data_IF_472305845583
#
_entry.id   IF_472305845583
#
_cell.length_a   1.000
_cell.length_b   1.000
_cell.length_c   1.000
_cell.angle_alpha   90.00
_cell.angle_beta   90.00
_cell.angle_gamma   90.00
#
_symmetry.space_group_name_H-M   'P 1'
#
loop_
_entity.id
_entity.type
_entity.pdbx_description
1 polymer ?
#
# COMPACT_ATOMS: atom_id res chain seq x y z
N UNK A 1 -55.04 7.99 -67.28
CA UNK A 1 -54.01 8.67 -66.60
C UNK A 1 -53.88 8.00 -65.07
N UNK A 2 -53.75 6.75 -65.37
CA UNK A 2 -53.50 5.38 -64.10
C UNK A 2 -52.13 5.16 -64.34
N UNK A 3 -51.26 4.32 -65.37
CA UNK A 3 -50.55 4.11 -65.71
C UNK A 3 -48.99 4.49 -65.83
N UNK A 4 -49.33 6.44 -65.83
CA UNK A 4 -48.05 7.01 -65.61
C UNK A 4 -47.31 6.93 -64.24
N UNK A 5 -48.52 6.91 -63.16
CA UNK A 5 -47.97 7.16 -61.75
C UNK A 5 -47.49 5.88 -61.19
N UNK A 6 -48.11 4.68 -62.29
CA UNK A 6 -47.40 3.49 -61.21
C UNK A 6 -46.03 2.91 -62.13
N UNK A 7 -45.52 4.02 -63.02
CA UNK A 7 -44.43 3.04 -63.76
C UNK A 7 -43.20 4.40 -63.12
N UNK A 8 -44.02 5.89 -62.27
CA UNK A 8 -43.07 6.57 -61.83
C UNK A 8 -42.51 5.78 -60.11
N UNK A 9 -43.51 5.51 -59.77
CA UNK A 9 -43.59 4.58 -58.45
C UNK A 9 -42.33 3.43 -58.06
N UNK A 10 -42.51 2.79 -59.55
CA UNK A 10 -41.71 1.69 -59.80
C UNK A 10 -39.98 1.83 -59.78
N UNK A 11 -40.24 2.88 -60.24
CA UNK A 11 -38.55 3.51 -60.28
C UNK A 11 -37.77 4.08 -59.49
N UNK A 12 -39.32 4.92 -59.42
CA UNK A 12 -38.80 5.46 -57.33
C UNK A 12 -38.49 4.56 -56.08
N UNK A 13 -39.22 3.36 -56.67
CA UNK A 13 -38.74 2.37 -55.64
C UNK A 13 -37.43 1.28 -55.49
N UNK A 14 -36.89 1.36 -57.78
CA UNK A 14 -36.11 0.90 -57.93
C UNK A 14 -34.61 1.34 -57.35
N UNK A 15 -35.01 2.83 -57.63
CA UNK A 15 -33.78 3.94 -57.40
C UNK A 15 -33.61 4.01 -55.92
N UNK A 16 -34.41 3.45 -54.79
CA UNK A 16 -34.11 3.68 -53.52
C UNK A 16 -33.13 2.27 -52.90
N UNK A 17 -33.77 0.97 -53.55
CA UNK A 17 -32.63 -0.32 -53.50
C UNK A 17 -31.78 -0.26 -53.82
N UNK A 18 -30.92 1.00 -54.81
CA UNK A 18 -29.40 1.13 -55.03
C UNK A 18 -28.60 1.96 -54.71
N UNK A 19 -29.44 2.89 -53.44
CA UNK A 19 -28.64 3.60 -52.37
C UNK A 19 -28.09 2.54 -51.27
N UNK A 20 -29.19 1.82 -50.85
CA UNK A 20 -29.15 0.98 -49.17
C UNK A 20 -27.75 -0.12 -49.16
N UNK A 21 -27.44 -0.57 -50.19
CA UNK A 21 -25.91 -1.03 -50.34
C UNK A 21 -24.63 -0.56 -50.74
N UNK A 22 -23.95 0.59 -49.80
CA UNK A 22 -22.66 0.11 -49.74
C UNK A 22 -21.88 -0.05 -48.47
N UNK A 23 -21.74 -1.22 -48.07
CA UNK A 23 -21.32 -1.89 -46.94
C UNK A 23 -19.83 -0.53 -47.01
N UNK A 24 -19.50 -0.14 -45.72
CA UNK A 24 -18.57 0.87 -45.40
C UNK A 24 -17.49 0.04 -45.08
N UNK A 25 -16.37 0.02 -45.83
CA UNK A 25 -15.22 -0.76 -45.93
C UNK A 25 -15.05 -1.27 -44.17
N UNK A 26 -14.73 -2.08 -44.10
CA UNK A 26 -14.55 -2.56 -42.41
C UNK A 26 -12.80 -1.97 -42.29
N UNK A 27 -13.47 -1.01 -41.01
CA UNK A 27 -12.24 -0.65 -40.90
C UNK A 27 -11.04 -0.88 -40.33
N UNK A 28 -9.74 -0.52 -40.80
CA UNK A 28 -8.58 -1.12 -40.92
C UNK A 28 -8.20 -1.26 -39.48
N UNK A 29 -8.01 -3.22 -39.43
CA UNK A 29 -7.41 -3.26 -38.23
C UNK A 29 -5.94 -2.64 -38.16
N UNK A 30 -6.35 -2.24 -37.06
CA UNK A 30 -5.08 -1.48 -35.87
C UNK A 30 -3.56 -2.95 -35.88
N UNK A 31 -3.73 -3.64 -36.17
CA UNK A 31 -2.81 -5.01 -36.16
C UNK A 31 -2.47 -5.07 -37.47
N UNK A 32 -3.11 -4.63 -38.23
CA UNK A 32 -2.20 -4.85 -40.04
C UNK A 32 -1.16 -4.08 -40.12
N UNK A 33 -0.33 -4.64 -40.51
CA UNK A 33 0.89 -4.00 -41.31
C UNK A 33 2.21 -3.96 -40.07
N UNK A 34 2.04 -4.69 -38.64
CA UNK A 34 2.47 -4.42 -38.00
C UNK A 34 4.02 -5.13 -38.23
N UNK A 35 4.83 -5.05 -38.09
CA UNK A 35 6.24 -6.13 -38.74
C UNK A 35 6.02 -6.66 -37.25
N UNK A 36 6.11 -8.10 -37.46
CA UNK A 36 5.82 -9.42 -36.82
C UNK A 36 7.59 -9.39 -36.18
N UNK A 37 7.26 -9.76 -34.55
CA UNK A 37 8.66 -9.70 -34.24
C UNK A 37 9.21 -8.03 -33.45
N UNK A 38 8.81 -7.18 -33.94
CA UNK A 38 8.66 -5.92 -33.37
C UNK A 38 8.16 -6.04 -31.73
N UNK A 39 9.15 -6.40 -31.00
CA UNK A 39 9.22 -6.42 -29.47
C UNK A 39 9.75 -5.38 -29.38
N UNK A 40 8.52 -3.74 -28.99
CA UNK A 40 8.72 -2.46 -29.12
C UNK A 40 8.70 -2.23 -27.62
N UNK A 41 9.38 -3.41 -26.20
CA UNK A 41 8.94 -3.39 -25.23
C UNK A 41 10.59 -4.49 -24.45
N UNK A 42 11.28 -4.83 -25.14
CA UNK A 42 12.49 -5.91 -24.95
C UNK A 42 13.32 -5.08 -24.13
N UNK A 43 13.14 -5.82 -22.84
CA UNK A 43 14.35 -4.64 -21.80
C UNK A 43 15.15 -5.85 -21.85
N UNK A 44 16.22 -4.95 -22.80
CA UNK A 44 17.52 -5.46 -22.74
C UNK A 44 18.49 -4.79 -22.04
N UNK A 45 19.27 -6.16 -20.77
CA UNK A 45 20.39 -5.28 -20.00
C UNK A 45 21.32 -5.77 -20.56
N UNK A 46 22.08 -4.47 -20.91
CA UNK A 46 23.63 -4.13 -21.07
C UNK A 46 24.19 -3.86 -20.33
N UNK A 47 25.24 -5.23 -20.05
CA UNK A 47 26.51 -5.07 -18.72
C UNK A 47 26.18 -4.35 -17.54
N UNK A 48 25.44 -5.38 -16.92
CA UNK A 48 24.95 -5.01 -15.68
C UNK A 48 26.11 -5.48 -14.75
N UNK A 49 25.80 -4.15 -13.89
CA UNK A 49 26.79 -4.85 -12.46
C UNK A 49 26.66 -6.38 -11.99
N UNK A 50 27.63 -6.85 -11.86
CA UNK A 50 27.29 -8.63 -11.35
C UNK A 50 26.48 -8.55 -9.62
N UNK A 51 27.01 -7.63 -9.20
CA UNK A 51 26.27 -7.34 -7.62
C UNK A 51 24.93 -6.79 -7.90
N UNK A 52 24.84 -6.33 -8.85
CA UNK A 52 22.70 -5.56 -9.00
C UNK A 52 22.46 -7.09 -9.05
N UNK A 53 20.41 -6.50 -8.83
CA UNK A 53 19.65 -7.60 -8.90
C UNK A 53 19.67 -7.81 -10.72
N UNK A 54 19.63 -6.13 -11.63
CA UNK A 54 19.82 -6.86 -12.93
C UNK A 54 20.72 -7.59 -13.41
N UNK A 55 22.55 -7.70 -12.49
CA UNK A 55 23.55 -8.56 -12.87
C UNK A 55 22.93 -10.06 -12.21
N UNK A 56 22.54 -10.13 -11.13
CA UNK A 56 22.25 -11.43 -10.75
C UNK A 56 20.69 -12.37 -11.39
N UNK A 57 20.41 -10.91 -12.04
CA UNK A 57 18.91 -11.89 -12.81
C UNK A 57 19.15 -12.35 -13.92
N UNK A 58 20.22 -11.64 -15.06
CA UNK A 58 20.92 -11.59 -16.00
C UNK A 58 21.50 -13.16 -16.09
N UNK A 59 23.00 -12.80 -14.95
CA UNK A 59 23.95 -14.08 -15.12
C UNK A 59 23.28 -15.16 -14.32
N UNK A 60 22.26 -15.06 -13.19
CA UNK A 60 21.92 -16.15 -12.52
C UNK A 60 20.75 -16.83 -12.07
N UNK A 61 19.59 -15.91 -12.37
CA UNK A 61 18.27 -16.45 -11.44
C UNK A 61 17.52 -16.57 -12.83
N UNK A 62 17.86 -15.56 -13.98
CA UNK A 62 17.21 -16.22 -15.66
C UNK A 62 17.62 -17.62 -16.76
N UNK A 63 19.07 -17.77 -16.37
CA UNK A 63 19.85 -18.94 -16.91
C UNK A 63 19.53 -20.25 -16.32
N UNK A 64 19.47 -20.07 -14.74
CA UNK A 64 19.70 -21.43 -14.22
C UNK A 64 18.82 -21.76 -13.61
N UNK A 65 17.59 -20.87 -13.01
CA UNK A 65 16.40 -20.81 -12.41
C UNK A 65 15.51 -21.09 -12.93
N UNK A 66 14.97 -19.76 -14.08
CA UNK A 66 13.91 -19.85 -14.38
C UNK A 66 13.77 -20.56 -15.63
N UNK A 67 13.83 -22.19 -15.30
CA UNK A 67 13.63 -23.22 -16.02
C UNK A 67 12.47 -23.94 -15.82
N UNK A 68 11.54 -24.42 -17.24
CA UNK A 68 10.40 -24.84 -17.03
C UNK A 68 10.10 -25.79 -16.05
N UNK A 69 9.15 -26.03 -14.88
CA UNK A 69 8.82 -26.76 -14.12
C UNK A 69 10.04 -26.07 -12.41
N UNK A 70 10.98 -25.32 -13.14
CA UNK A 70 11.38 -24.84 -11.57
C UNK A 70 10.99 -23.40 -11.17
N UNK A 71 11.08 -22.31 -11.69
CA UNK A 71 11.15 -21.08 -11.36
C UNK A 71 10.20 -20.20 -12.72
N UNK A 72 9.69 -21.03 -13.42
CA UNK A 72 9.14 -20.38 -14.37
C UNK A 72 7.53 -19.23 -14.02
N UNK A 73 7.11 -18.86 -13.07
CA UNK A 73 6.17 -18.31 -13.33
C UNK A 73 5.10 -19.22 -12.68
N UNK A 74 4.93 -20.34 -13.01
CA UNK A 74 3.85 -21.51 -12.26
C UNK A 74 3.95 -21.12 -10.93
N UNK A 75 5.02 -21.02 -10.20
CA UNK A 75 4.91 -20.67 -8.44
C UNK A 75 5.58 -19.57 -8.02
N UNK A 76 5.74 -19.62 -6.90
CA UNK A 76 7.08 -18.61 -6.44
C UNK A 76 8.14 -19.46 -5.79
N UNK A 77 8.99 -18.31 -5.86
CA UNK A 77 9.33 -17.25 -6.65
C UNK A 77 9.46 -17.49 -7.89
N UNK A 78 8.81 -16.18 -8.40
CA UNK A 78 8.98 -16.64 -9.80
C UNK A 78 10.03 -15.50 -10.76
N UNK A 79 11.13 -15.95 -11.62
CA UNK A 79 11.76 -15.94 -12.08
C UNK A 79 12.12 -15.57 -13.72
N UNK A 80 10.22 -15.08 -14.40
CA UNK A 80 10.63 -14.72 -15.42
C UNK A 80 11.21 -13.39 -16.06
N UNK A 81 10.50 -12.69 -15.43
CA UNK A 81 11.03 -11.27 -15.30
C UNK A 81 11.90 -10.36 -14.06
N UNK A 82 12.94 -9.86 -14.30
CA UNK A 82 13.81 -8.91 -13.41
C UNK A 82 12.26 -8.54 -12.00
N UNK A 83 11.69 -8.00 -12.41
CA UNK A 83 10.84 -7.55 -11.52
C UNK A 83 10.06 -8.24 -10.66
N UNK A 84 9.66 -9.54 -11.02
CA UNK A 84 9.14 -10.41 -10.59
C UNK A 84 9.86 -11.06 -10.20
N UNK A 85 10.82 -11.52 -10.20
CA UNK A 85 12.45 -11.58 -9.22
C UNK A 85 12.27 -11.21 -8.17
N UNK A 86 12.46 -9.99 -8.08
CA UNK A 86 12.65 -9.20 -7.16
C UNK A 86 11.68 -9.03 -5.99
N UNK A 87 10.47 -8.85 -6.61
CA UNK A 87 9.48 -8.59 -5.71
C UNK A 87 8.79 -9.82 -5.25
N UNK A 88 8.87 -11.63 -5.62
CA UNK A 88 8.82 -12.71 -4.97
C UNK A 88 10.03 -12.79 -4.12
N UNK A 89 11.35 -12.36 -4.30
CA UNK A 89 12.58 -12.51 -3.30
C UNK A 89 12.40 -11.78 -2.14
N UNK A 90 12.53 -10.43 -2.28
CA UNK A 90 13.11 -9.68 -1.07
C UNK A 90 11.88 -9.17 -0.32
N UNK A 91 11.84 -9.61 1.20
CA UNK A 91 11.20 -9.78 2.43
C UNK A 91 9.95 -10.83 1.77
N UNK A 92 10.06 -11.55 1.43
CA UNK A 92 8.65 -12.40 0.83
C UNK A 92 8.90 -13.65 1.94
N UNK A 93 8.14 -14.18 2.45
CA UNK A 93 7.97 -15.63 3.60
C UNK A 93 8.59 -16.56 2.72
N UNK A 94 9.78 -17.64 3.11
CA UNK A 94 9.80 -18.88 2.26
C UNK A 94 8.52 -19.50 2.41
N UNK A 95 8.33 -20.55 1.39
CA UNK A 95 7.47 -21.20 0.97
C UNK A 95 7.37 -22.78 1.82
N UNK A 96 8.58 -23.06 1.72
CA UNK A 96 9.61 -24.51 2.42
C UNK A 96 10.84 -23.96 3.15
N UNK A 97 10.00 -23.85 4.78
CA UNK A 97 11.02 -23.21 5.82
C UNK A 97 11.35 -24.49 6.34
N UNK A 98 12.56 -24.98 7.36
CA UNK A 98 12.72 -25.52 8.48
C UNK A 98 12.60 -24.71 9.72
N UNK A 99 12.04 -23.66 9.89
CA UNK A 99 11.99 -22.61 10.53
C UNK A 99 12.83 -21.67 10.83
N UNK A 100 13.95 -21.73 10.31
CA UNK A 100 14.97 -20.84 10.72
C UNK A 100 14.93 -19.25 10.05
N UNK A 101 14.28 -19.33 8.83
CA UNK A 101 14.39 -18.08 8.07
C UNK A 101 13.07 -17.25 7.93
N UNK A 102 12.86 -15.96 8.14
CA UNK A 102 11.91 -15.20 8.26
C UNK A 102 11.71 -15.37 6.51
N UNK A 103 12.59 -14.84 5.23
CA UNK A 103 12.65 -14.12 4.35
C UNK A 103 13.08 -14.96 3.36
N UNK A 104 12.85 -15.23 2.30
CA UNK A 104 13.59 -15.35 1.11
C UNK A 104 15.17 -14.56 0.95
N UNK A 105 14.66 -13.25 1.08
CA UNK A 105 15.89 -12.54 1.20
C UNK A 105 15.77 -11.33 2.24
N UNK A 106 16.74 -11.20 3.08
CA UNK A 106 16.61 -10.10 3.72
C UNK A 106 17.98 -9.71 3.78
N UNK A 107 17.42 -7.95 3.43
CA UNK A 107 18.21 -6.65 2.93
C UNK A 107 18.69 -6.92 4.32
N UNK A 108 20.67 -6.68 3.94
CA UNK A 108 21.86 -6.52 4.87
C UNK A 108 21.56 -7.79 5.47
N UNK A 109 20.94 -8.83 5.39
CA UNK A 109 21.51 -10.12 6.22
C UNK A 109 21.22 -10.83 5.62
N UNK A 110 22.49 -11.46 4.59
CA UNK A 110 22.62 -12.74 3.75
C UNK A 110 22.72 -13.92 4.58
N UNK A 111 23.15 -14.00 5.93
CA UNK A 111 23.09 -15.05 6.62
C UNK A 111 21.80 -15.47 6.99
N UNK A 112 20.63 -14.54 7.06
CA UNK A 112 19.19 -14.50 7.38
C UNK A 112 18.57 -15.01 6.35
N UNK A 113 19.12 -14.88 5.03
CA UNK A 113 18.16 -15.23 4.03
C UNK A 113 18.24 -16.79 3.28
N UNK A 114 17.01 -17.36 3.45
CA UNK A 114 17.30 -18.63 3.01
C UNK A 114 17.49 -19.21 1.34
N UNK A 115 17.74 -18.06 0.58
CA UNK A 115 18.26 -18.08 -0.67
C UNK A 115 19.38 -18.27 -0.40
N UNK A 116 20.19 -18.16 0.08
CA UNK A 116 22.08 -17.96 0.21
C UNK A 116 22.35 -19.40 1.37
N UNK A 117 20.72 -19.84 2.17
CA UNK A 117 20.97 -21.39 3.02
C UNK A 117 20.93 -22.39 1.72
N UNK A 118 20.11 -22.27 0.56
CA UNK A 118 19.66 -23.07 -0.68
C UNK A 118 20.79 -23.21 -1.89
N UNK A 119 21.61 -22.21 -1.91
CA UNK A 119 22.65 -21.97 -2.68
C UNK A 119 23.71 -22.81 -1.94
N UNK A 120 23.96 -22.46 -0.72
CA UNK A 120 24.98 -23.64 -0.10
C UNK A 120 24.94 -24.73 0.48
N UNK A 121 24.00 -25.51 0.01
CA UNK A 121 23.34 -26.50 0.70
C UNK A 121 22.81 -26.74 1.99
N UNK A 122 22.99 -25.52 2.75
CA UNK A 122 22.76 -26.07 4.17
C UNK A 122 20.64 -25.95 4.47
N UNK A 123 20.16 -26.15 3.30
CA UNK A 123 18.55 -26.27 3.36
C UNK A 123 18.37 -26.97 2.59
N UNK A 124 17.91 -28.09 2.34
CA UNK A 124 17.06 -29.10 1.79
C UNK A 124 15.75 -28.55 1.03
N UNK A 125 15.19 -28.82 0.00
CA UNK A 125 16.19 -29.03 -1.45
C UNK A 125 17.20 -27.74 -2.00
N UNK A 126 18.19 -28.11 -1.73
CA UNK A 126 19.70 -27.55 -2.04
C UNK A 126 19.12 -26.66 -3.98
N UNK A 127 19.63 -25.38 -3.82
CA UNK A 127 19.11 -25.00 -5.07
C UNK A 127 20.78 -24.07 -6.33
N UNK A 128 20.40 -24.41 -7.29
CA UNK A 128 19.86 -25.61 -8.20
C UNK A 128 19.50 -26.85 -7.88
N UNK A 129 18.26 -27.33 -7.74
CA UNK A 129 18.08 -28.90 -8.10
C UNK A 129 18.74 -29.31 -9.26
N UNK A 130 18.44 -28.29 -10.62
CA UNK A 130 18.84 -29.01 -11.66
C UNK A 130 18.85 -28.01 -12.72
N UNK A 131 20.03 -27.84 -13.16
CA UNK A 131 20.57 -26.97 -14.02
C UNK A 131 20.46 -28.07 -16.08
N UNK A 132 20.72 -26.97 -16.38
CA UNK A 132 20.78 -27.04 -18.06
C UNK A 132 22.24 -27.95 -18.42
N UNK A 133 22.31 -28.77 -19.63
CA UNK A 133 23.22 -29.44 -19.88
C UNK A 133 24.74 -28.20 -20.08
N UNK A 134 24.06 -26.73 -20.76
CA UNK A 134 24.95 -25.83 -21.26
C UNK A 134 25.09 -25.11 -20.09
N UNK A 135 24.73 -24.98 -18.62
CA UNK A 135 24.97 -24.13 -17.50
C UNK A 135 26.20 -23.86 -17.58
N UNK A 136 26.54 -22.35 -17.43
CA UNK A 136 27.78 -22.22 -16.40
C UNK A 136 27.66 -22.21 -15.16
N UNK A 137 27.06 -22.39 -14.51
CA UNK A 137 27.17 -22.83 -12.92
C UNK A 137 28.03 -23.61 -12.41
N UNK A 138 28.23 -24.87 -13.07
CA UNK A 138 29.21 -25.50 -12.35
C UNK A 138 30.55 -24.56 -12.24
N UNK A 139 31.11 -23.99 -13.31
CA UNK A 139 32.29 -23.52 -12.98
C UNK A 139 32.10 -22.21 -12.17
N UNK A 140 30.97 -21.38 -11.99
CA UNK A 140 30.74 -19.62 -11.94
C UNK A 140 30.07 -19.74 -10.42
N UNK A 141 29.73 -20.73 -10.00
CA UNK A 141 28.67 -21.04 -8.81
C UNK A 141 29.19 -19.88 -7.18
N UNK A 142 30.33 -20.13 -7.21
CA UNK A 142 31.35 -19.71 -6.06
C UNK A 142 31.37 -18.02 -6.53
N UNK A 143 31.22 -17.64 -7.74
CA UNK A 143 31.47 -16.32 -8.16
C UNK A 143 29.97 -15.45 -7.92
N UNK A 144 28.91 -16.20 -8.59
CA UNK A 144 27.64 -16.34 -8.86
C UNK A 144 27.33 -15.89 -7.10
N UNK A 145 27.06 -16.72 -6.05
CA UNK A 145 27.22 -16.84 -4.96
C UNK A 145 26.96 -15.60 -3.75
N UNK A 146 28.84 -15.52 -4.21
CA UNK A 146 29.36 -13.78 -3.87
C UNK A 146 28.61 -12.64 -4.18
N UNK A 147 28.21 -12.87 -5.37
CA UNK A 147 27.62 -11.62 -5.54
C UNK A 147 26.17 -11.70 -5.54
N UNK A 148 25.38 -12.64 -5.24
CA UNK A 148 24.49 -12.79 -4.15
C UNK A 148 24.29 -11.73 -3.20
N UNK A 149 25.44 -13.02 -2.39
CA UNK A 149 25.13 -12.40 -1.10
C UNK A 149 25.95 -11.02 -0.76
N UNK A 150 26.33 -10.28 -1.82
CA UNK A 150 27.05 -8.77 -2.19
C UNK A 150 25.59 -8.04 -2.19
N UNK A 151 25.17 -8.20 -2.86
CA UNK A 151 23.60 -7.00 -3.73
C UNK A 151 23.15 -7.44 -1.75
N UNK A 152 22.88 -9.12 -1.54
CA UNK A 152 21.85 -8.68 -0.02
C UNK A 152 22.44 -7.92 0.67
N UNK A 153 23.98 -8.01 1.34
CA UNK A 153 24.20 -7.18 2.49
C UNK A 153 24.97 -5.85 1.89
N UNK A 154 24.61 -5.57 0.96
CA UNK A 154 24.24 -4.32 0.43
C UNK A 154 22.60 -3.39 0.48
N UNK A 155 22.22 -4.17 1.22
CA UNK A 155 20.27 -4.09 1.05
C UNK A 155 19.43 -4.86 0.12
N UNK A 156 19.79 -5.65 -0.78
CA UNK A 156 19.13 -6.10 -1.64
C UNK A 156 18.26 -4.83 -2.51
N UNK A 157 19.18 -3.95 -2.99
CA UNK A 157 18.83 -2.91 -3.54
C UNK A 157 17.63 -3.26 -5.04
N UNK A 158 16.76 -2.69 -5.36
CA UNK A 158 16.07 -2.36 -6.62
C UNK A 158 16.65 -1.66 -7.77
N UNK A 159 16.14 -2.07 -8.94
CA UNK A 159 16.91 -1.48 -10.55
C UNK A 159 17.20 -0.12 -10.30
N UNK A 160 16.40 0.93 -9.36
CA UNK A 160 16.48 2.46 -8.99
C UNK A 160 18.04 2.50 -7.86
N UNK A 161 18.12 1.27 -7.32
CA UNK A 161 19.06 1.62 -6.14
C UNK A 161 18.01 1.73 -4.67
N UNK A 162 16.66 1.67 -4.62
CA UNK A 162 15.99 1.81 -3.50
C UNK A 162 16.33 0.47 -2.64
N UNK A 163 16.69 0.54 -1.25
CA UNK A 163 16.31 -0.96 -0.45
C UNK A 163 14.71 -0.70 -0.17
N UNK A 164 13.84 -2.08 0.05
CA UNK A 164 12.91 -2.26 -0.14
C UNK A 164 12.75 -2.43 1.36
N UNK A 165 11.87 -1.25 2.20
CA UNK A 165 11.66 -1.44 3.66
C UNK A 165 10.19 -2.30 3.57
N UNK A 166 10.22 -3.22 5.49
CA UNK A 166 9.22 -3.76 5.65
C UNK A 166 8.55 -2.95 6.46
N UNK A 167 7.12 -2.55 5.79
CA UNK A 167 5.70 -2.11 5.80
C UNK A 167 5.34 -2.86 6.95
N UNK A 168 5.40 -2.22 8.26
CA UNK A 168 4.88 -2.45 9.53
C UNK A 168 3.13 -1.97 9.30
N UNK A 169 2.24 -2.51 9.34
CA UNK A 169 0.87 -1.94 9.71
C UNK A 169 1.33 -0.90 10.90
N UNK A 170 0.50 0.17 10.29
CA UNK A 170 0.94 1.43 11.34
C UNK A 170 -0.15 1.36 12.35
N UNK A 171 -0.46 1.93 13.47
CA UNK A 171 -1.88 1.71 14.10
C UNK A 171 -2.55 3.04 13.74
N UNK A 172 -3.79 2.74 13.64
CA UNK A 172 -5.03 3.39 13.06
C UNK A 172 -6.43 3.75 13.68
N UNK A 173 -6.51 4.81 13.43
CA UNK A 173 -7.48 5.60 14.55
C UNK A 173 -8.94 5.06 13.77
N UNK A 174 -9.52 4.17 14.80
CA UNK A 174 -11.04 3.92 14.59
C UNK A 174 -12.30 4.86 15.25
N UNK A 175 -11.62 5.94 15.84
CA UNK A 175 -12.59 6.34 16.79
C UNK A 175 -12.67 7.47 17.48
N UNK A 176 -13.19 8.85 17.20
CA UNK A 176 -13.03 9.68 18.63
C UNK A 176 -14.31 10.51 18.48
N UNK A 177 -14.14 11.03 19.85
CA UNK A 177 -15.10 11.58 20.32
C UNK A 177 -15.29 12.23 22.04
N UNK A 178 -15.85 12.58 22.10
CA UNK A 178 -16.37 13.53 23.58
C UNK A 178 -17.21 13.28 24.65
N UNK A 179 -16.88 13.21 26.00
CA UNK A 179 -18.40 14.19 27.04
C UNK A 179 -18.11 14.68 27.51
N UNK A 180 -19.30 14.91 27.84
CA UNK A 180 -19.17 16.39 29.29
C UNK A 180 -20.52 15.96 30.24
N UNK A 181 -19.59 15.75 31.44
CA UNK A 181 -20.83 15.19 32.69
C UNK A 181 -21.12 13.58 32.32
N UNK A 182 -20.14 12.64 31.74
CA UNK A 182 -20.51 11.53 31.39
C UNK A 182 -21.39 11.24 30.10
N UNK A 183 -22.11 12.10 29.30
CA UNK A 183 -23.20 12.27 28.69
C UNK A 183 -22.29 12.18 27.17
N UNK A 184 -22.54 10.87 25.89
CA UNK A 184 -21.54 11.44 24.70
C UNK A 184 -21.92 12.26 23.98
N UNK A 185 -21.17 13.37 23.21
CA UNK A 185 -21.71 14.75 22.84
C UNK A 185 -22.04 14.37 21.01
N UNK A 186 -23.16 14.95 20.68
CA UNK A 186 -22.99 14.38 19.13
C UNK A 186 -22.26 15.38 17.93
N UNK A 187 -22.09 14.82 17.07
CA UNK A 187 -21.82 14.91 16.06
C UNK A 187 -22.24 15.89 14.81
N UNK A 188 -21.92 16.65 14.01
CA UNK A 188 -22.83 17.58 12.78
C UNK A 188 -22.37 16.31 11.89
N UNK A 189 -23.56 15.38 11.75
CA UNK A 189 -24.05 14.59 10.69
C UNK A 189 -22.95 13.42 11.30
N UNK A 190 -22.60 11.94 10.11
CA UNK A 190 -21.90 11.16 10.99
C UNK A 190 -20.44 10.73 10.99
N UNK A 191 -19.79 11.69 10.21
CA UNK A 191 -18.54 11.97 10.00
C UNK A 191 -17.78 13.38 10.39
N UNK A 192 -18.67 14.18 10.51
CA UNK A 192 -18.82 15.60 10.87
C UNK A 192 -17.62 16.10 12.04
N UNK A 193 -17.16 17.26 12.58
CA UNK A 193 -17.09 17.87 14.07
C UNK A 193 -17.89 17.31 15.23
N UNK A 194 -17.13 17.40 16.46
CA UNK A 194 -18.01 17.02 17.41
C UNK A 194 -18.97 18.49 17.74
N UNK A 195 -20.20 18.45 17.95
CA UNK A 195 -20.77 19.86 18.58
C UNK A 195 -20.38 20.29 19.64
N UNK A 196 -19.51 21.10 20.15
CA UNK A 196 -19.00 22.10 21.19
C UNK A 196 -20.02 23.38 21.52
N UNK A 197 -21.02 22.26 22.88
CA UNK A 197 -21.67 24.12 23.41
C UNK A 197 -20.85 24.93 23.83
N UNK A 198 -21.28 26.59 23.79
CA UNK A 198 -19.75 27.30 23.98
C UNK A 198 -20.01 27.46 25.70
N UNK A 199 -20.86 26.75 26.53
CA UNK A 199 -20.63 26.74 27.89
C UNK A 199 -19.84 25.36 28.78
N UNK A 200 -19.83 24.56 27.66
CA UNK A 200 -19.10 23.43 28.31
C UNK A 200 -17.79 23.26 28.96
N UNK A 201 -18.15 22.43 30.36
CA UNK A 201 -16.81 22.81 30.93
C UNK A 201 -16.26 21.19 31.20
N UNK A 202 -15.35 20.82 31.96
CA UNK A 202 -14.66 19.16 32.10
C UNK A 202 -14.84 18.72 31.03
N UNK A 203 -15.04 18.89 29.38
CA UNK A 203 -14.98 17.87 28.83
C UNK A 203 -13.81 17.12 28.24
N UNK A 204 -14.28 15.66 28.36
CA UNK A 204 -13.40 14.18 28.07
C UNK A 204 -13.36 14.36 26.78
N UNK A 205 -12.01 14.35 25.66
CA UNK A 205 -11.97 13.55 24.77
C UNK A 205 -11.59 12.54 24.22
N UNK A 206 -11.85 11.72 23.69
CA UNK A 206 -11.68 9.72 23.94
C UNK A 206 -11.32 9.76 21.90
N UNK A 207 -10.07 9.11 22.65
CA UNK A 207 -9.39 8.22 21.02
C UNK A 207 -10.00 6.45 21.08
N UNK A 208 -9.67 5.80 19.91
CA UNK A 208 -9.77 4.57 19.95
C UNK A 208 -8.89 4.40 18.40
N UNK A 209 -8.01 3.10 18.31
CA UNK A 209 -7.16 3.15 18.08
C UNK A 209 -6.77 1.28 17.77
N UNK A 210 -6.79 0.84 16.68
CA UNK A 210 -6.72 -0.68 16.20
C UNK A 210 -5.22 -0.67 15.82
N UNK A 211 -4.41 -1.81 15.81
CA UNK A 211 -3.52 -2.35 15.22
C UNK A 211 -3.51 -3.76 15.57
N UNK A 212 -2.58 -4.68 13.73
CA UNK A 212 -2.90 -5.85 13.79
C UNK A 212 -2.17 -6.91 14.93
N UNK A 213 -0.91 -6.56 15.42
CA UNK A 213 -0.08 -6.90 16.93
C UNK A 213 0.09 -6.74 17.88
N UNK A 214 -0.66 -5.53 18.10
CA UNK A 214 -0.40 -4.68 19.29
C UNK A 214 -1.88 -3.76 20.00
N UNK A 215 -1.94 -4.57 21.24
CA UNK A 215 -3.40 -3.66 22.02
C UNK A 215 -3.29 -2.74 21.95
N UNK A 216 -4.35 -1.38 21.44
CA UNK A 216 -3.99 -0.08 21.94
C UNK A 216 -3.98 0.48 23.11
N UNK A 217 -3.73 -0.17 24.06
CA UNK A 217 -3.44 0.18 25.79
C UNK A 217 -1.53 0.18 25.76
N UNK A 218 -0.77 -0.81 24.66
CA UNK A 218 0.44 -1.00 24.97
C UNK A 218 1.04 0.19 23.71
N UNK A 219 0.03 0.87 23.01
CA UNK A 219 0.54 2.04 22.13
C UNK A 219 1.80 2.85 23.02
N UNK A 220 2.26 3.48 22.76
CA UNK A 220 4.04 4.44 23.54
C UNK A 220 3.34 6.06 22.26
N UNK A 221 4.28 6.95 23.14
CA UNK A 221 4.15 8.18 22.22
C UNK A 221 2.63 8.86 22.54
N UNK A 222 2.11 8.42 23.00
CA UNK A 222 0.18 8.94 23.39
C UNK A 222 -0.14 10.33 23.42
N UNK A 223 0.05 11.11 22.41
CA UNK A 223 -0.03 12.40 22.10
C UNK A 223 -0.73 13.13 21.22
N UNK A 224 -1.61 14.14 21.62
CA UNK A 224 -2.35 15.29 21.40
C UNK A 224 -1.79 16.69 20.95
N UNK A 225 -1.72 17.17 19.72
CA UNK A 225 -1.73 18.86 19.46
C UNK A 225 -2.99 18.90 19.02
N UNK A 226 -3.71 20.49 18.57
CA UNK A 226 -4.68 21.15 18.37
C UNK A 226 -4.17 22.35 17.49
N UNK A 227 -5.26 22.42 16.83
CA UNK A 227 -4.74 23.57 15.44
C UNK A 227 -5.77 24.40 15.24
N UNK A 228 -6.18 25.63 14.86
CA UNK A 228 -7.70 26.22 14.16
C UNK A 228 -7.30 26.09 12.58
N UNK A 229 -6.48 24.96 12.14
CA UNK A 229 -6.17 24.81 10.70
C UNK A 229 -5.51 23.23 10.40
N UNK A 230 -6.61 22.43 9.99
CA UNK A 230 -6.45 21.21 9.88
C UNK A 230 -5.38 20.48 9.02
N UNK A 231 -4.09 21.60 8.45
CA UNK A 231 -3.24 20.93 7.96
C UNK A 231 -2.04 22.02 8.59
N UNK A 232 -1.90 22.08 9.70
CA UNK A 232 -1.21 23.03 10.61
C UNK A 232 -0.95 23.31 11.92
N UNK A 233 0.07 22.03 12.41
CA UNK A 233 0.05 21.93 13.84
C UNK A 233 1.99 22.02 14.01
N UNK A 234 2.75 23.09 13.29
CA UNK A 234 3.61 23.00 13.50
C UNK A 234 4.15 23.97 14.55
N UNK A 235 4.42 23.44 15.54
CA UNK A 235 5.04 24.57 16.50
C UNK A 235 3.69 24.38 17.97
N UNK A 236 2.62 23.57 17.57
CA UNK A 236 1.93 22.98 18.16
C UNK A 236 1.94 22.78 19.75
N UNK A 237 1.32 22.79 20.66
CA UNK A 237 1.74 22.21 21.96
C UNK A 237 1.28 20.73 22.07
N UNK A 238 2.44 19.70 22.42
CA UNK A 238 1.82 17.74 22.74
C UNK A 238 1.43 18.11 23.90
N UNK A 239 -0.16 17.53 24.32
CA UNK A 239 -0.82 17.39 25.14
C UNK A 239 -0.87 15.53 25.55
N UNK A 240 -0.11 14.99 26.61
CA UNK A 240 -0.11 13.37 26.81
C UNK A 240 -1.74 13.43 27.18
N UNK A 241 -1.93 12.08 26.27
CA UNK A 241 -2.90 11.43 26.20
C UNK A 241 -3.16 10.62 27.22
N UNK A 242 -4.28 10.45 27.74
CA UNK A 242 -3.94 9.26 29.41
C UNK A 242 -4.55 8.20 28.91
N UNK A 243 -4.20 6.68 29.62
CA UNK A 243 -5.30 5.63 29.44
C UNK A 243 -6.34 5.48 30.05
N UNK A 244 -7.52 4.89 29.38
CA UNK A 244 -8.73 4.20 30.84
C UNK A 244 -8.18 3.18 31.06
N UNK A 245 -8.50 3.00 32.36
CA UNK A 245 -8.30 1.90 33.20
C UNK A 245 -10.04 0.71 32.47
N UNK A 246 -10.85 1.06 32.27
CA UNK A 246 -11.40 0.27 31.68
C UNK A 246 -12.02 0.82 30.36
N UNK A 247 -12.05 -0.03 28.96
CA UNK A 247 -12.28 0.84 27.63
C UNK A 247 -13.43 1.28 27.72
N UNK A 248 -13.98 2.21 27.06
CA UNK A 248 -15.36 3.04 27.12
C UNK A 248 -16.09 2.70 25.84
N UNK A 249 -16.92 1.85 25.41
CA UNK A 249 -17.49 1.15 23.88
C UNK A 249 -18.60 2.35 23.57
N UNK A 250 -18.08 3.05 22.50
CA UNK A 250 -19.46 3.61 21.69
C UNK A 250 -18.65 3.54 20.22
N UNK A 251 -19.66 4.15 19.71
CA UNK A 251 -19.46 4.09 17.74
C UNK A 251 -18.47 5.04 17.60
N UNK A 252 -17.45 4.41 16.64
CA UNK A 252 -16.63 4.13 15.87
C UNK A 252 -16.81 4.94 14.44
N UNK A 253 -15.72 5.73 13.64
CA UNK A 253 -15.56 6.21 12.32
C UNK A 253 -16.17 5.03 11.70
N UNK A 254 -16.29 3.92 11.55
CA UNK A 254 -16.58 3.23 10.88
C UNK A 254 -17.97 2.68 10.97
N UNK A 255 -18.94 3.42 11.93
CA UNK A 255 -20.12 3.09 12.16
C UNK A 255 -20.27 1.65 13.64
N UNK A 256 -19.34 1.02 13.75
CA UNK A 256 -18.98 0.03 14.70
C UNK A 256 -18.92 0.30 15.97
N UNK A 257 -19.67 -0.98 16.64
CA UNK A 257 -18.97 -0.06 18.17
C UNK A 257 -17.42 -0.57 18.83
N UNK A 258 -16.84 0.22 19.43
CA UNK A 258 -15.55 0.19 19.33
C UNK A 258 -14.79 0.74 20.63
N UNK A 259 -13.52 0.11 20.80
CA UNK A 259 -13.12 0.41 22.39
C UNK A 259 -12.16 1.74 22.57
N UNK A 260 -12.56 2.66 23.04
CA UNK A 260 -11.85 3.76 23.23
C UNK A 260 -11.40 3.51 24.60
N UNK A 261 -9.57 3.52 24.56
CA UNK A 261 -8.91 3.29 25.10
C UNK A 261 -7.85 4.89 25.99
N UNK A 262 -7.68 5.60 25.19
CA UNK A 262 -7.17 6.92 25.49
C UNK A 262 -8.04 7.94 25.81
N UNK A 263 -7.48 9.38 26.26
CA UNK A 263 -8.61 10.16 26.84
C UNK A 263 -7.17 11.11 27.05
N UNK A 264 -8.09 12.28 26.87
CA UNK A 264 -7.73 13.80 27.50
C UNK A 264 -8.83 14.19 28.30
N UNK A 265 -8.48 15.56 29.15
CA UNK A 265 -9.43 16.52 29.79
C UNK A 265 -9.14 17.79 29.66
N UNK A 266 -9.94 18.53 28.52
CA UNK A 266 -9.84 19.84 28.61
C UNK A 266 -11.14 20.47 28.99
N UNK A 267 -10.36 21.82 29.06
CA UNK A 267 -11.49 22.49 29.67
C UNK A 267 -11.60 23.85 28.20
N UNK A 268 -12.32 23.47 27.35
CA UNK A 268 -13.49 24.11 25.92
C UNK A 268 -13.34 26.10 26.06
N UNK A 269 -13.98 26.35 26.85
CA UNK A 269 -13.78 28.04 27.41
C UNK A 269 -12.59 28.52 27.82
N UNK A 270 -11.44 27.70 28.27
CA UNK A 270 -10.42 28.52 28.95
C UNK A 270 -9.21 28.04 27.80
N UNK A 271 -8.93 27.04 27.03
CA UNK A 271 -8.00 26.51 26.24
C UNK A 271 -8.26 27.06 24.69
N UNK A 272 -9.07 27.03 23.97
CA UNK A 272 -9.45 27.06 22.73
C UNK A 272 -10.71 28.74 22.41
N UNK A 273 -10.14 29.87 21.73
CA UNK A 273 -10.85 30.33 20.92
C UNK A 273 -12.23 30.05 20.74
N UNK A 274 -13.83 30.95 21.13
CA UNK A 274 -14.98 30.79 20.62
C UNK A 274 -14.72 31.66 19.24
N UNK A 275 -14.09 32.80 19.06
CA UNK A 275 -14.03 33.46 17.84
C UNK A 275 -13.87 32.28 16.49
N UNK A 276 -13.26 31.24 16.67
CA UNK A 276 -12.69 30.44 15.62
C UNK A 276 -13.95 29.34 15.70
N UNK A 277 -14.27 29.25 13.92
CA UNK A 277 -15.11 28.14 14.10
C UNK A 277 -15.16 26.69 14.44
N UNK A 278 -14.12 26.32 14.30
CA UNK A 278 -13.36 24.63 14.35
C UNK A 278 -12.21 24.39 14.73
N UNK A 279 -12.08 23.62 15.48
CA UNK A 279 -10.53 23.48 15.93
C UNK A 279 -10.29 21.93 15.82
N UNK A 280 -8.90 21.71 15.33
CA UNK A 280 -8.71 20.18 14.55
C UNK A 280 -7.67 19.95 15.75
N UNK A 281 -8.00 18.37 15.83
CA UNK A 281 -6.62 17.61 16.79
C UNK A 281 -6.48 17.35 15.89
N UNK A 282 -5.30 16.59 16.40
CA UNK A 282 -4.17 15.73 15.84
C UNK A 282 -3.53 14.69 16.79
N UNK A 283 -3.56 13.24 16.91
CA UNK A 283 -2.72 12.43 17.67
C UNK A 283 -1.95 11.59 17.39
N UNK A 284 -0.78 11.30 17.87
CA UNK A 284 0.43 10.80 18.02
C UNK A 284 0.60 9.63 18.41
N UNK A 285 1.18 8.36 18.26
CA UNK A 285 1.39 7.29 18.84
C UNK A 285 2.07 6.05 18.01
N UNK A 286 2.52 5.78 18.48
CA UNK A 286 3.86 5.01 18.16
C UNK A 286 3.73 3.59 18.79
N UNK A 287 4.05 2.66 18.00
CA UNK A 287 4.45 0.91 17.93
C UNK A 287 5.50 0.47 18.33
N UNK A 288 5.84 -0.30 17.97
CA UNK A 288 7.55 -0.97 18.16
C UNK A 288 8.89 -0.95 17.02
N UNK A 289 7.86 -0.41 16.04
CA UNK A 289 8.62 -1.21 14.46
C UNK A 289 8.46 0.11 13.97
N UNK A 290 7.11 1.02 13.97
CA UNK A 290 7.14 2.06 13.31
C UNK A 290 7.69 3.50 14.00
N UNK A 291 8.35 4.66 13.10
CA UNK A 291 7.90 5.87 13.97
C UNK A 291 6.60 6.49 14.38
N UNK A 292 6.76 7.55 14.88
CA UNK A 292 5.54 8.44 15.40
C UNK A 292 4.13 8.22 14.43
N UNK A 293 3.27 8.34 14.50
CA UNK A 293 2.26 7.77 13.87
C UNK A 293 1.26 9.20 14.10
N UNK A 294 1.50 10.06 12.71
CA UNK A 294 0.49 11.16 13.28
C UNK A 294 -1.14 10.97 12.34
N UNK A 295 -2.24 11.21 13.12
CA UNK A 295 -3.56 11.21 12.67
C UNK A 295 -4.07 12.15 13.27
N UNK A 296 -4.92 12.80 11.89
CA UNK A 296 -4.65 12.80 10.70
C UNK A 296 -3.71 13.39 10.10
N UNK A 297 -2.69 12.93 9.09
CA UNK A 297 -1.52 13.67 8.60
C UNK A 297 -2.24 14.70 7.70
N UNK A 298 -1.22 15.73 7.56
CA UNK A 298 -1.83 16.89 6.56
C UNK A 298 -2.12 16.46 4.95
N UNK A 299 -1.90 15.10 4.40
CA UNK A 299 -2.20 14.60 3.15
C UNK A 299 -3.11 14.16 3.52
N UNK A 300 -3.87 14.10 4.99
CA UNK A 300 -5.22 13.37 5.19
C UNK A 300 -6.44 13.36 4.65
N UNK A 301 -7.28 13.05 3.98
CA UNK A 301 -8.59 13.16 3.34
C UNK A 301 -9.32 14.17 4.83
N UNK A 302 -10.13 15.18 3.72
CA UNK A 302 -10.57 16.17 4.56
C UNK A 302 -11.72 15.38 5.42
N UNK A 303 -12.32 14.65 5.21
CA UNK A 303 -13.67 14.35 6.51
C UNK A 303 -12.86 13.92 7.27
N UNK A 304 -11.52 13.10 7.21
CA UNK A 304 -11.16 12.39 8.50
C UNK A 304 -10.74 13.44 9.01
N UNK A 305 -10.24 14.85 8.96
CA UNK A 305 -9.79 15.86 9.66
C UNK A 305 -10.83 16.48 10.32
N UNK A 306 -12.19 16.35 9.76
CA UNK A 306 -13.01 17.01 9.91
C UNK A 306 -13.98 15.95 11.17
N UNK A 307 -13.77 15.30 11.25
CA UNK A 307 -13.93 13.89 12.21
C UNK A 307 -13.31 14.68 13.46
N UNK A 308 -12.21 14.69 13.04
CA UNK A 308 -10.79 14.69 14.10
C UNK A 308 -10.83 16.15 14.60
N UNK A 309 -11.95 16.80 14.65
CA UNK A 309 -12.56 18.22 15.29
C UNK A 309 -13.48 18.71 16.19
N UNK A 310 -13.58 19.51 16.23
CA UNK A 310 -14.82 19.77 17.18
C UNK A 310 -15.12 21.62 16.36
N UNK A 311 -16.67 22.04 16.77
CA UNK A 311 -16.67 23.49 15.80
C UNK A 311 -17.84 23.63 17.10
N UNK A 312 -17.76 24.92 17.61
CA UNK A 312 -18.86 25.53 18.45
C UNK A 312 -20.07 25.55 18.02
N UNK A 313 -21.13 25.19 19.18
CA UNK A 313 -22.69 24.97 18.90
C UNK A 313 -23.05 26.38 18.70
N UNK A 314 -23.99 26.86 17.56
CA UNK A 314 -24.27 27.73 17.25
C UNK A 314 -25.79 28.09 18.34
#
# INVERSE_FOLDING_TARGET
MKMRTGLITMIGMAAMLLVACTEEPPPVNPFDGQVVNQDTVSLHIINPEPNSIAGIYQNVLKPTCANSGCHDGTFEPDYRTLNSAYNTLVYQTPIKNDGNYSFRVEPYNAQGSILMARLRNMVTPSMPIQIEPDSDWPQKKDQYINNIQTWINNGAPDIMGNVRQITHPAPELIGAGASEANQWMMRSGETGPIVMPGSATNVRLYFAFSHDELMPDQLQYNRISFSDNANAFSGAEQKVLQLLATPRMERGFYGNIVAYTHYIDIDPAADFDAGQEQWYFRVYVQDQQNPVTEIPTDNGIYYIKSYMSFRWAE
#
